data_IF_123463915826
#
_entry.id   IF_123463915826
#
_cell.length_a   1.000
_cell.length_b   1.000
_cell.length_c   1.000
_cell.angle_alpha   90.00
_cell.angle_beta   90.00
_cell.angle_gamma   90.00
#
_symmetry.space_group_name_H-M   'P 1'
#
loop_
_entity.id
_entity.type
_entity.pdbx_description
1 polymer ?
#
# COMPACT_ATOMS: atom_id res chain seq x y z
N UNK A 1 4.53 6.06 5.70
CA UNK A 1 5.40 5.57 7.40
C UNK A 1 6.74 4.36 6.69
N UNK A 2 7.98 4.74 7.20
CA UNK A 2 8.82 3.74 6.60
C UNK A 2 8.56 2.39 7.49
N UNK A 3 7.35 2.64 8.48
CA UNK A 3 6.82 1.03 9.01
C UNK A 3 5.63 0.60 7.67
N UNK A 4 5.01 1.26 7.83
CA UNK A 4 3.50 0.72 6.39
C UNK A 4 4.45 0.33 5.73
N UNK A 5 5.89 0.79 4.75
CA UNK A 5 6.88 0.39 3.59
C UNK A 5 7.32 -1.08 3.97
N UNK A 6 8.01 -1.20 5.17
CA UNK A 6 8.66 -2.35 5.81
C UNK A 6 6.90 -3.58 6.40
N UNK A 7 6.11 -2.87 6.15
CA UNK A 7 4.85 -4.30 6.59
C UNK A 7 4.74 -4.60 5.39
N UNK A 8 4.77 -3.85 4.35
CA UNK A 8 3.80 -3.93 2.89
C UNK A 8 4.88 -5.09 2.22
N UNK A 9 6.20 -4.73 2.38
CA UNK A 9 7.45 -5.26 1.55
C UNK A 9 7.67 -7.13 2.41
N UNK A 10 7.81 -6.93 3.71
CA UNK A 10 7.40 -8.20 4.21
C UNK A 10 6.01 -8.97 4.30
N UNK A 11 4.69 -8.81 4.02
CA UNK A 11 3.81 -9.33 3.84
C UNK A 11 2.90 -9.72 2.33
N UNK A 12 3.73 -8.49 1.74
CA UNK A 12 3.76 -8.59 -0.07
C UNK A 12 2.23 -9.11 -0.47
N UNK A 13 1.33 -8.08 0.14
CA UNK A 13 -0.35 -8.22 -0.15
C UNK A 13 -0.94 -8.53 -1.68
N UNK A 14 -1.49 -9.48 -2.07
CA UNK A 14 -1.90 -9.64 -3.34
C UNK A 14 -3.07 -8.77 -3.95
N UNK A 15 -3.67 -7.78 -2.65
CA UNK A 15 -4.78 -6.88 -3.35
C UNK A 15 -4.31 -5.81 -2.29
N UNK A 16 -5.00 -4.54 -3.12
CA UNK A 16 -5.14 -3.21 -1.66
C UNK A 16 -6.14 -3.64 -0.44
N UNK A 17 -7.59 -4.45 -0.66
CA UNK A 17 -8.16 -4.87 0.52
C UNK A 17 -7.87 -6.19 1.58
N UNK A 18 -6.50 -6.54 0.78
CA UNK A 18 -5.44 -6.97 1.88
C UNK A 18 -4.47 -5.91 2.39
N UNK A 19 -4.08 -5.40 1.73
CA UNK A 19 -2.73 -4.14 2.51
C UNK A 19 -3.92 -3.41 3.79
N UNK A 20 -4.85 -3.04 3.00
CA UNK A 20 -5.70 -1.57 4.07
C UNK A 20 -6.22 -2.50 5.55
N UNK A 21 -5.78 -4.26 5.51
CA UNK A 21 -6.14 -4.83 7.06
C UNK A 21 -4.74 -5.17 7.70
N UNK A 22 -4.02 -5.14 6.93
CA UNK A 22 -2.46 -4.68 7.69
C UNK A 22 -2.42 -4.03 8.89
N UNK A 23 -2.46 -4.56 10.06
CA UNK A 23 -1.75 -3.51 10.90
C UNK A 23 -1.05 -2.55 11.34
N UNK A 24 -1.22 -1.14 11.50
CA UNK A 24 -0.17 -0.12 11.06
C UNK A 24 0.22 0.48 9.79
N UNK A 25 -0.50 -0.24 8.71
CA UNK A 25 -0.98 0.49 7.51
C UNK A 25 -2.22 1.08 7.51
N UNK A 26 -2.29 2.58 7.45
CA UNK A 26 -2.91 3.48 7.59
C UNK A 26 -3.66 4.19 6.15
N UNK A 27 -5.35 4.55 5.88
CA UNK A 27 -6.02 4.70 4.83
C UNK A 27 -5.05 5.46 4.11
N UNK A 28 -4.18 6.93 4.70
CA UNK A 28 -3.65 7.82 3.89
C UNK A 28 -2.45 6.74 2.81
N UNK A 29 -1.97 5.63 3.37
CA UNK A 29 -0.84 4.79 3.14
C UNK A 29 -1.34 4.48 1.96
N UNK A 30 -2.36 3.41 1.70
CA UNK A 30 -3.57 2.64 0.69
C UNK A 30 -3.88 4.39 -0.37
N UNK A 31 -4.21 5.72 0.08
CA UNK A 31 -4.31 6.11 -0.92
C UNK A 31 -3.23 6.38 -2.11
N UNK A 32 -2.12 6.41 -1.41
CA UNK A 32 -0.98 6.98 -1.68
C UNK A 32 -0.01 6.21 -2.57
N UNK A 33 -0.46 4.87 -2.21
CA UNK A 33 -0.13 3.45 -3.13
C UNK A 33 -1.54 3.47 -4.43
N UNK A 34 -2.11 3.85 -3.98
CA UNK A 34 -3.16 3.80 -5.93
C UNK A 34 -3.22 4.79 -6.22
N UNK A 35 -2.74 6.11 -6.13
CA UNK A 35 -2.15 6.72 -6.98
C UNK A 35 -0.60 6.49 -7.72
N UNK A 36 0.09 5.87 -6.92
CA UNK A 36 1.45 5.34 -7.65
C UNK A 36 0.72 4.46 -8.69
N UNK A 37 0.02 3.35 -8.22
CA UNK A 37 -0.23 2.44 -9.64
C UNK A 37 -1.18 3.27 -10.59
N UNK A 38 -2.05 3.89 -10.20
CA UNK A 38 -2.95 4.66 -11.24
C UNK A 38 -1.59 5.85 -12.11
N UNK A 39 -0.64 6.08 -11.54
CA UNK A 39 0.57 7.13 -12.03
C UNK A 39 1.52 5.69 -12.97
N UNK A 40 1.66 4.71 -12.50
CA UNK A 40 2.43 3.57 -13.60
C UNK A 40 1.58 2.60 -14.10
N UNK A 41 0.33 3.02 -14.37
CA UNK A 41 -0.33 2.33 -15.28
C UNK A 41 -0.51 3.32 -16.69
N UNK A 42 -0.41 4.80 -16.17
CA UNK A 42 -1.01 6.12 -17.47
C UNK A 42 0.67 6.26 -18.03
N UNK A 43 1.87 5.78 -17.52
CA UNK A 43 3.03 5.78 -18.27
C UNK A 43 3.70 4.15 -18.97
#
# INVERSE_FOLDING_TARGET
SNESLQKLKKIRPQSIGQASRIAGVNPADISILLIFLARRRRK
#
